data_IF_930648451788
#
_entry.id   IF_930648451788
#
_cell.length_a   1.000
_cell.length_b   1.000
_cell.length_c   1.000
_cell.angle_alpha   90.00
_cell.angle_beta   90.00
_cell.angle_gamma   90.00
#
_symmetry.space_group_name_H-M   'P 1'
#
loop_
_entity.id
_entity.type
_entity.pdbx_description
1 polymer ?
#
# COMPACT_ATOMS: atom_id res chain seq x y z
N UNK A 1 2.09 20.30 -17.38
CA UNK A 1 2.29 21.38 -16.83
C UNK A 1 2.43 21.20 -15.13
N UNK A 2 3.81 21.55 -14.51
CA UNK A 2 4.05 20.80 -12.86
C UNK A 2 3.32 21.95 -12.35
N UNK A 3 2.83 21.66 -11.37
CA UNK A 3 2.39 22.38 -10.58
C UNK A 3 3.28 23.46 -9.32
N UNK A 4 2.71 24.82 -9.73
CA UNK A 4 3.31 25.97 -9.05
C UNK A 4 3.39 25.56 -7.08
N UNK A 5 4.63 25.03 -7.48
CA UNK A 5 4.70 24.56 -5.58
C UNK A 5 4.29 25.46 -4.23
N UNK A 6 3.13 26.20 -4.14
CA UNK A 6 3.04 26.93 -3.42
C UNK A 6 1.27 27.36 -3.58
N UNK A 7 0.66 26.60 -1.80
CA UNK A 7 -0.85 26.35 -2.38
C UNK A 7 -1.14 28.04 -2.05
N UNK A 8 -2.52 28.43 -2.82
CA UNK A 8 -3.27 29.55 -2.52
C UNK A 8 -4.00 29.65 -1.04
N UNK A 9 -3.85 31.35 -1.09
CA UNK A 9 -4.49 31.00 0.72
C UNK A 9 -6.14 30.76 0.80
N UNK A 10 -6.82 30.37 0.02
CA UNK A 10 -7.97 30.00 -0.41
C UNK A 10 -8.03 28.19 0.12
N UNK A 11 -7.01 27.70 -0.63
CA UNK A 11 -6.56 26.35 -0.70
C UNK A 11 -5.94 26.14 0.91
N UNK A 12 -5.44 26.60 1.61
CA UNK A 12 -5.07 26.47 2.75
C UNK A 12 -6.00 26.76 3.42
N UNK A 13 -6.77 27.99 3.25
CA UNK A 13 -7.81 28.13 4.41
C UNK A 13 -9.05 26.75 4.28
N UNK A 14 -9.03 26.33 3.59
CA UNK A 14 -9.48 24.77 3.04
C UNK A 14 -9.51 23.93 3.51
N UNK A 15 -7.74 24.15 3.82
CA UNK A 15 -7.22 22.63 4.24
C UNK A 15 -7.42 22.52 5.66
N UNK A 16 -7.54 24.33 6.65
CA UNK A 16 -7.52 24.26 7.69
C UNK A 16 -8.65 24.44 8.19
N UNK A 17 -9.81 24.21 7.46
CA UNK A 17 -10.86 24.27 7.83
C UNK A 17 -11.87 22.85 7.79
N UNK A 18 -11.37 22.41 7.00
CA UNK A 18 -11.64 20.64 6.94
C UNK A 18 -10.63 19.62 6.66
N UNK A 19 -9.55 19.82 7.49
CA UNK A 19 -8.53 18.91 7.15
C UNK A 19 -7.72 18.28 6.09
N UNK A 20 -8.33 18.34 5.02
CA UNK A 20 -8.16 17.56 4.00
C UNK A 20 -8.07 18.68 2.42
N UNK A 21 -7.74 18.82 1.40
CA UNK A 21 -7.74 19.30 0.36
C UNK A 21 -7.85 18.40 -1.04
N UNK A 22 -8.11 18.72 -2.05
CA UNK A 22 -7.96 18.24 -3.19
C UNK A 22 -7.53 19.20 -4.48
N UNK A 23 -6.22 18.30 -5.12
CA UNK A 23 -5.66 18.75 -5.79
C UNK A 23 -5.52 18.45 -6.91
N UNK A 24 -6.55 19.01 -8.22
CA UNK A 24 -6.28 18.32 -9.63
C UNK A 24 -4.80 18.24 -10.06
N UNK A 25 -4.64 17.01 -11.25
CA UNK A 25 -4.06 17.06 -11.58
C UNK A 25 -2.76 17.09 -11.12
N UNK A 26 -2.42 17.10 -10.26
CA UNK A 26 -0.87 16.84 -9.28
C UNK A 26 0.41 16.06 -9.56
N UNK A 27 -0.64 14.41 -9.94
CA UNK A 27 0.81 13.95 -10.79
C UNK A 27 0.21 14.11 -12.30
N UNK A 28 1.36 14.00 -13.31
CA UNK A 28 1.01 13.92 -14.66
C UNK A 28 0.72 12.58 -14.94
N UNK A 29 0.38 12.05 -16.17
CA UNK A 29 -0.08 11.15 -16.74
C UNK A 29 1.38 9.78 -17.03
N UNK A 30 2.23 10.56 -17.19
CA UNK A 30 3.71 9.79 -17.09
C UNK A 30 4.17 9.42 -15.95
N UNK A 31 4.45 10.58 -14.51
CA UNK A 31 3.90 10.19 -13.59
C UNK A 31 3.21 8.59 -12.77
N UNK A 32 2.06 8.86 -12.85
CA UNK A 32 0.91 8.08 -13.10
C UNK A 32 1.44 6.21 -13.18
N UNK A 33 1.61 6.39 -14.73
CA UNK A 33 2.12 5.15 -15.21
C UNK A 33 3.75 5.20 -14.77
N UNK A 34 4.74 5.37 -14.73
CA UNK A 34 5.92 4.98 -13.84
C UNK A 34 5.57 4.35 -12.69
N UNK A 35 4.76 5.32 -11.61
CA UNK A 35 4.25 4.67 -10.49
C UNK A 35 3.79 3.03 -10.44
N UNK A 36 3.04 2.59 -11.87
CA UNK A 36 2.21 1.73 -11.39
C UNK A 36 2.96 0.83 -12.03
N UNK A 37 3.87 0.64 -12.78
CA UNK A 37 4.97 -0.10 -13.64
C UNK A 37 5.91 -0.53 -12.63
N UNK A 38 6.50 0.79 -12.02
CA UNK A 38 7.19 -0.36 -10.55
C UNK A 38 6.36 -0.82 -9.65
N UNK A 39 5.16 -0.52 -9.61
CA UNK A 39 4.06 -1.22 -8.26
C UNK A 39 4.56 -2.68 -9.42
N UNK A 40 3.93 -3.04 -10.84
CA UNK A 40 3.96 -4.06 -11.16
C UNK A 40 5.01 -5.34 -11.36
N UNK A 41 6.08 -4.29 -11.16
CA UNK A 41 7.86 -5.25 -11.02
C UNK A 41 7.33 -5.38 -9.45
N UNK A 42 7.36 -4.41 -8.23
CA UNK A 42 7.28 -5.14 -7.19
C UNK A 42 6.57 -6.23 -6.79
N UNK A 43 5.45 -6.51 -7.63
CA UNK A 43 4.67 -7.70 -7.20
C UNK A 43 5.50 -8.77 -8.22
N UNK A 44 5.56 -8.60 -9.20
CA UNK A 44 6.72 -9.60 -10.00
C UNK A 44 7.62 -10.29 -9.10
N UNK A 45 8.39 -9.34 -8.66
CA UNK A 45 9.57 -9.79 -7.46
C UNK A 45 9.29 -10.50 -6.25
N UNK A 46 8.02 -9.91 -5.99
CA UNK A 46 7.46 -10.70 -4.26
C UNK A 46 7.27 -11.94 -4.83
N UNK A 47 7.61 -12.66 -3.73
CA UNK A 47 7.18 -14.01 -3.37
C UNK A 47 6.35 -14.42 -2.46
N UNK A 48 5.01 -14.63 -1.78
CA UNK A 48 3.93 -14.46 -1.53
C UNK A 48 4.48 -15.60 -0.27
N UNK A 49 5.27 -16.73 -0.62
CA UNK A 49 5.37 -17.62 0.26
C UNK A 49 5.45 -17.20 1.99
N UNK A 50 6.69 -16.34 1.67
CA UNK A 50 7.23 -15.72 2.33
C UNK A 50 6.92 -15.28 3.70
N UNK A 51 5.64 -14.93 3.67
CA UNK A 51 4.54 -13.61 3.58
C UNK A 51 3.48 -14.22 4.30
N UNK A 52 2.95 -15.70 3.60
CA UNK A 52 1.57 -16.10 3.52
C UNK A 52 1.46 -16.99 5.20
N UNK A 53 2.33 -17.74 5.29
CA UNK A 53 2.39 -17.95 7.10
C UNK A 53 2.01 -17.37 7.61
N UNK A 54 2.48 -16.23 7.58
CA UNK A 54 2.11 -14.94 8.40
C UNK A 54 0.57 -14.84 8.51
N UNK A 55 0.13 -15.17 7.10
CA UNK A 55 -1.39 -14.15 7.40
C UNK A 55 -2.24 -15.63 7.50
N UNK A 56 -1.93 -16.78 7.72
CA UNK A 56 -2.49 -18.09 8.14
C UNK A 56 -3.12 -18.11 9.60
N UNK A 57 -4.12 -18.77 9.38
CA UNK A 57 -5.14 -19.44 10.62
C UNK A 57 -4.13 -19.84 12.35
N UNK A 58 -2.80 -20.19 12.07
CA UNK A 58 -2.44 -21.00 13.58
C UNK A 58 -1.18 -19.47 13.55
N UNK A 59 -1.10 -18.92 15.05
CA UNK A 59 -0.52 -17.96 15.43
C UNK A 59 -0.38 -16.46 14.96
N UNK A 60 -1.60 -16.27 13.58
CA UNK A 60 -1.34 -14.94 13.20
C UNK A 60 -0.79 -13.71 13.50
N UNK A 61 -2.07 -13.31 14.94
CA UNK A 61 -1.59 -12.28 15.66
C UNK A 61 -0.31 -11.75 16.02
N UNK A 62 0.36 -12.85 16.59
CA UNK A 62 1.68 -12.75 16.92
C UNK A 62 2.52 -12.23 15.82
N UNK A 63 2.76 -13.05 14.87
CA UNK A 63 3.53 -13.16 13.37
C UNK A 63 2.93 -11.96 12.72
N UNK A 64 1.76 -11.54 12.31
CA UNK A 64 1.51 -10.11 12.01
C UNK A 64 1.86 -9.02 12.58
N UNK A 65 1.80 -9.09 13.55
CA UNK A 65 2.16 -7.93 14.55
C UNK A 65 4.02 -7.97 14.27
N UNK A 66 4.68 -8.26 14.39
CA UNK A 66 5.78 -8.30 14.45
C UNK A 66 5.81 -8.25 12.77
N UNK A 67 5.47 -8.58 11.64
CA UNK A 67 5.90 -7.96 10.47
C UNK A 67 5.52 -6.99 10.17
N UNK A 68 4.78 -6.38 10.85
CA UNK A 68 4.29 -5.35 10.93
C UNK A 68 5.01 -4.04 11.11
N UNK A 69 5.36 -4.23 13.02
CA UNK A 69 6.40 -3.66 13.37
C UNK A 69 7.65 -3.74 12.27
N UNK A 70 8.26 -4.54 11.68
CA UNK A 70 9.65 -5.01 10.88
C UNK A 70 9.43 -4.26 9.75
N UNK A 71 8.20 -4.05 9.21
CA UNK A 71 7.70 -2.90 8.06
C UNK A 71 8.60 -1.97 7.66
N UNK A 72 8.81 -1.28 9.23
CA UNK A 72 9.04 0.42 9.12
C UNK A 72 10.19 0.49 8.09
N UNK A 73 11.06 -0.05 7.95
CA UNK A 73 12.02 0.40 7.53
C UNK A 73 12.40 -0.21 5.68
N UNK A 74 11.18 -1.31 5.62
CA UNK A 74 10.83 -2.28 4.40
C UNK A 74 9.68 -1.96 3.69
N UNK A 75 10.23 -2.89 2.40
CA UNK A 75 9.06 -2.55 1.41
C UNK A 75 7.83 -4.22 1.23
N UNK A 76 6.88 -4.01 2.38
CA UNK A 76 6.01 -4.54 3.13
C UNK A 76 4.82 -5.10 2.36
N UNK A 77 4.45 -6.23 1.64
CA UNK A 77 3.20 -6.62 1.34
C UNK A 77 2.28 -6.97 2.15
N UNK A 78 0.97 -6.04 2.34
CA UNK A 78 -0.13 -6.56 2.99
C UNK A 78 -1.43 -7.13 1.88
N UNK A 79 -1.66 -8.30 2.16
CA UNK A 79 -2.66 -9.07 1.76
C UNK A 79 -4.40 -8.62 2.46
N UNK A 80 -5.07 -8.70 1.64
CA UNK A 80 -6.92 -8.46 1.94
C UNK A 80 -7.42 -9.18 3.11
N UNK A 81 -7.92 -9.52 3.98
CA UNK A 81 -7.93 -10.20 5.15
C UNK A 81 -8.83 -11.50 4.50
N UNK A 82 -9.64 -11.42 3.00
CA UNK A 82 -10.30 -12.35 2.30
C UNK A 82 -9.29 -13.11 1.33
N UNK A 83 -8.38 -12.41 1.15
CA UNK A 83 -7.73 -13.14 -0.06
C UNK A 83 -7.42 -14.54 0.14
N UNK A 84 -7.15 -14.85 1.45
CA UNK A 84 -6.81 -16.56 1.63
C UNK A 84 -7.76 -18.06 2.02
N UNK A 85 -7.66 -19.10 1.51
CA UNK A 85 -9.04 -19.94 1.90
C UNK A 85 -8.64 -20.52 2.92
N UNK A 86 -9.97 -21.30 3.63
CA UNK A 86 -9.74 -21.95 4.88
C UNK A 86 -8.23 -23.12 5.36
N UNK A 87 -8.13 -23.70 3.91
CA UNK A 87 -6.40 -24.13 3.77
C UNK A 87 -5.05 -23.35 3.27
N UNK A 88 -5.39 -21.93 3.85
CA UNK A 88 -4.24 -20.97 4.02
C UNK A 88 -3.81 -20.84 2.01
N UNK A 89 -4.32 -20.77 1.04
CA UNK A 89 -4.15 -20.70 -0.05
C UNK A 89 -4.73 -19.55 -0.51
N UNK A 90 -4.25 -18.58 -1.16
CA UNK A 90 -4.26 -17.53 -1.85
C UNK A 90 -5.94 -18.01 -2.63
N UNK A 91 -6.88 -16.78 -3.06
CA UNK A 91 -8.22 -17.44 -3.58
C UNK A 91 -8.40 -17.05 -4.47
N UNK A 92 -7.32 -16.00 -5.23
CA UNK A 92 -7.16 -15.62 -6.76
C UNK A 92 -5.76 -15.22 -6.89
N UNK A 93 -5.17 -14.55 -7.88
CA UNK A 93 -3.99 -13.87 -8.20
C UNK A 93 -3.07 -13.23 -7.05
N UNK A 94 -2.13 -12.96 -6.99
CA UNK A 94 -0.95 -12.55 -5.65
C UNK A 94 -1.16 -11.17 -5.73
N UNK A 95 -1.47 -10.41 -7.16
CA UNK A 95 -1.52 -9.06 -7.47
C UNK A 95 -2.91 -8.77 -7.30
N UNK A 96 -3.96 -9.07 -7.35
CA UNK A 96 -5.26 -8.85 -7.42
C UNK A 96 -5.66 -8.76 -5.37
N UNK A 97 -4.76 -9.66 -4.89
CA UNK A 97 -4.70 -9.98 -3.14
C UNK A 97 -3.86 -9.24 -2.26
N UNK A 98 -3.07 -8.31 -2.89
CA UNK A 98 -2.81 -6.98 -1.95
C UNK A 98 -3.78 -5.79 -1.54
N UNK A 99 -3.86 -5.55 -0.47
CA UNK A 99 -4.88 -4.41 0.43
C UNK A 99 -3.85 -3.21 0.19
N UNK A 100 -2.25 -3.06 0.60
CA UNK A 100 -1.41 -2.66 0.49
C UNK A 100 -0.04 -2.71 0.56
N UNK A 101 0.92 -1.73 -0.07
CA UNK A 101 2.13 -1.87 -0.31
C UNK A 101 3.11 -0.85 0.63
N UNK A 102 4.21 -0.98 1.47
CA UNK A 102 4.43 0.17 2.24
C UNK A 102 5.00 -0.18 3.72
N UNK A 103 5.58 0.57 4.25
CA UNK A 103 6.20 0.95 5.78
C UNK A 103 4.73 1.40 6.82
N UNK A 104 5.04 0.56 8.09
CA UNK A 104 3.78 1.11 9.01
C UNK A 104 4.99 1.22 9.79
N UNK A 105 5.35 2.67 9.98
CA UNK A 105 5.37 3.47 11.09
C UNK A 105 3.92 3.57 11.87
N UNK A 106 4.51 3.17 13.03
CA UNK A 106 3.27 3.92 14.04
C UNK A 106 3.83 5.19 14.10
#
# INVERSE_FOLDING_TARGET
MGIVGNLAPQQRQSFDDRGFIVIESFASTEEIEAMRKRMDELLQDFDPTTTASIFSTKNQLKLTNEYFYESAEKISFFFEEKAFDDKGNLKQSKELSINKVGACAT
#
